data_IF_434512092162
#
_entry.id   IF_434512092162
#
_cell.length_a   1.000
_cell.length_b   1.000
_cell.length_c   1.000
_cell.angle_alpha   90.00
_cell.angle_beta   90.00
_cell.angle_gamma   90.00
#
_symmetry.space_group_name_H-M   'P 1'
#
loop_
_entity.id
_entity.type
_entity.pdbx_description
1 polymer ?
#
# COMPACT_ATOMS: atom_id res chain seq x y z
N UNK A 1 0.18 -51.46 78.22
CA UNK A 1 -0.70 -50.80 76.79
C UNK A 1 0.12 -49.71 76.10
N UNK A 2 1.52 -49.79 75.64
CA UNK A 2 2.07 -49.30 74.87
C UNK A 2 2.61 -49.50 73.60
N UNK A 3 2.27 -50.58 73.04
CA UNK A 3 2.76 -51.39 71.45
C UNK A 3 1.82 -51.09 70.62
N UNK A 4 0.76 -51.11 70.92
CA UNK A 4 -0.71 -50.52 70.03
C UNK A 4 -0.63 -49.51 68.82
N UNK A 5 -0.12 -48.24 69.97
CA UNK A 5 0.37 -46.59 68.91
C UNK A 5 1.27 -46.61 67.99
N UNK A 6 2.16 -47.52 67.92
CA UNK A 6 3.01 -47.84 66.98
C UNK A 6 2.99 -48.09 65.23
N UNK A 7 1.94 -49.25 65.44
CA UNK A 7 1.50 -50.42 64.74
C UNK A 7 0.64 -49.09 63.52
N UNK A 8 -0.39 -48.47 64.12
CA UNK A 8 -1.22 -47.39 63.58
C UNK A 8 -0.66 -46.78 63.11
N UNK A 9 -0.04 -45.59 63.56
CA UNK A 9 0.61 -45.00 63.09
C UNK A 9 1.51 -45.19 61.78
N UNK A 10 2.24 -46.14 61.66
CA UNK A 10 2.89 -47.32 60.62
C UNK A 10 1.95 -47.06 59.30
N UNK A 11 1.05 -47.88 59.73
CA UNK A 11 -0.05 -47.97 58.66
C UNK A 11 -0.98 -47.03 58.30
N UNK A 12 -1.14 -46.12 58.88
CA UNK A 12 -1.64 -44.47 58.55
C UNK A 12 -0.50 -43.74 57.51
N UNK A 13 0.66 -43.79 57.38
CA UNK A 13 2.01 -43.44 57.04
C UNK A 13 2.02 -44.25 55.56
N UNK A 14 1.79 -45.67 55.89
CA UNK A 14 1.78 -46.41 54.39
C UNK A 14 0.93 -45.88 53.71
N UNK A 15 0.00 -45.74 54.48
CA UNK A 15 -1.43 -45.43 53.45
C UNK A 15 -2.01 -44.15 52.92
N UNK A 16 -1.19 -43.33 53.77
CA UNK A 16 -0.85 -41.98 52.83
C UNK A 16 0.57 -41.45 51.58
N UNK A 17 1.48 -42.65 51.99
CA UNK A 17 2.40 -42.77 50.85
C UNK A 17 1.88 -43.10 49.72
N UNK A 18 0.85 -44.14 49.99
CA UNK A 18 0.71 -44.97 48.14
C UNK A 18 -0.36 -44.05 48.35
N UNK A 19 -1.54 -43.29 48.41
CA UNK A 19 -2.16 -42.62 47.78
C UNK A 19 -1.36 -41.22 46.89
N UNK A 20 -0.12 -40.67 47.66
CA UNK A 20 0.11 -39.62 47.19
C UNK A 20 1.12 -40.24 45.71
N UNK A 21 1.40 -41.10 45.70
CA UNK A 21 2.54 -42.26 44.65
C UNK A 21 1.36 -42.06 43.49
N UNK A 22 -0.10 -43.00 43.82
CA UNK A 22 -1.06 -43.26 42.70
C UNK A 22 -1.41 -41.60 42.32
N UNK A 23 -1.29 -40.77 43.04
CA UNK A 23 -1.74 -39.29 42.81
C UNK A 23 -1.09 -38.76 41.73
N UNK A 24 0.47 -39.05 41.68
CA UNK A 24 1.60 -38.65 41.10
C UNK A 24 1.09 -39.46 39.94
N UNK A 25 1.50 -40.59 39.52
CA UNK A 25 1.55 -41.40 38.55
C UNK A 25 -0.12 -40.94 37.17
N UNK A 26 -1.19 -40.79 37.78
CA UNK A 26 -2.22 -40.45 37.44
C UNK A 26 -2.00 -38.42 36.34
N UNK A 27 -1.61 -38.22 37.51
CA UNK A 27 -0.90 -36.81 36.79
C UNK A 27 0.08 -36.64 35.62
N UNK A 28 0.90 -37.48 36.02
CA UNK A 28 1.94 -38.03 34.83
C UNK A 28 1.33 -38.40 33.34
N UNK A 29 0.49 -39.23 33.40
CA UNK A 29 -0.34 -39.59 32.49
C UNK A 29 -1.46 -38.95 32.05
N UNK A 30 -1.92 -37.91 32.72
CA UNK A 30 -2.82 -36.79 32.09
C UNK A 30 -1.86 -35.52 31.31
N UNK A 31 -0.80 -35.18 31.40
CA UNK A 31 0.43 -34.23 31.23
C UNK A 31 0.37 -34.78 29.91
N UNK A 32 1.07 -36.32 29.65
CA UNK A 32 1.43 -36.90 28.77
C UNK A 32 0.39 -37.38 27.77
N UNK A 33 -0.36 -37.58 28.03
CA UNK A 33 -2.13 -37.19 27.06
C UNK A 33 -2.27 -35.47 26.46
N UNK A 34 -2.24 -34.81 27.41
CA UNK A 34 -2.33 -33.14 26.81
C UNK A 34 -1.10 -32.87 25.98
N UNK A 35 0.38 -33.28 26.34
CA UNK A 35 1.17 -33.19 25.50
C UNK A 35 1.58 -33.58 24.06
N UNK A 36 0.70 -35.16 23.80
CA UNK A 36 0.48 -35.46 22.55
C UNK A 36 -0.84 -35.26 21.83
N UNK A 37 -0.93 -34.86 22.17
CA UNK A 37 -2.68 -33.61 21.99
C UNK A 37 -2.39 -32.59 21.15
N UNK A 38 -1.28 -31.87 21.76
CA UNK A 38 -0.48 -30.20 21.36
C UNK A 38 0.34 -30.65 20.26
N UNK A 39 0.51 -32.00 19.97
CA UNK A 39 1.89 -31.88 18.86
C UNK A 39 1.12 -32.69 17.40
N UNK A 40 -0.24 -32.73 17.82
CA UNK A 40 -0.95 -33.02 16.48
C UNK A 40 -1.63 -32.10 15.82
N UNK A 41 -1.49 -30.74 16.11
CA UNK A 41 -1.51 -29.29 15.27
C UNK A 41 -0.64 -29.02 14.62
N UNK A 42 -0.54 -29.13 13.74
CA UNK A 42 0.47 -28.97 12.16
C UNK A 42 0.75 -27.86 12.34
N UNK A 43 2.28 -26.87 12.34
CA UNK A 43 2.22 -25.45 11.50
C UNK A 43 2.75 -25.91 11.02
N UNK A 44 1.53 -25.64 9.83
CA UNK A 44 2.11 -25.64 8.12
C UNK A 44 2.21 -24.81 8.07
N UNK A 45 3.15 -23.76 8.22
CA UNK A 45 3.96 -23.13 7.28
C UNK A 45 5.69 -23.27 7.36
N UNK A 46 6.61 -23.33 6.34
CA UNK A 46 7.77 -23.43 6.73
C UNK A 46 8.45 -21.97 6.86
N UNK A 47 8.88 -21.82 8.02
CA UNK A 47 9.75 -20.09 7.89
C UNK A 47 10.54 -19.90 6.75
N UNK A 48 11.05 -20.72 6.07
CA UNK A 48 11.84 -20.55 4.85
C UNK A 48 10.82 -19.63 3.84
N UNK A 49 10.16 -20.42 4.06
CA UNK A 49 9.09 -20.25 2.76
C UNK A 49 8.51 -18.98 2.77
N UNK A 50 8.26 -18.89 3.49
CA UNK A 50 7.49 -17.19 4.37
C UNK A 50 8.69 -15.76 4.09
N UNK A 51 10.03 -16.23 4.54
CA UNK A 51 10.66 -15.21 4.51
C UNK A 51 10.96 -15.13 2.16
N UNK A 52 10.88 -16.48 1.76
CA UNK A 52 11.10 -16.53 0.33
C UNK A 52 10.00 -15.83 -0.35
N UNK A 53 8.41 -15.69 0.14
CA UNK A 53 7.81 -15.05 -0.09
C UNK A 53 7.97 -13.57 0.27
N UNK A 54 7.91 -13.43 0.89
CA UNK A 54 8.63 -11.80 1.25
C UNK A 54 9.44 -11.03 0.51
N UNK A 55 10.15 -11.68 0.63
CA UNK A 55 11.84 -11.03 -0.31
C UNK A 55 10.94 -11.17 -2.15
N UNK A 56 10.54 -11.86 -1.99
CA UNK A 56 9.54 -11.57 -3.53
C UNK A 56 8.82 -10.44 -4.04
N UNK A 57 7.87 -10.15 -2.31
CA UNK A 57 7.45 -8.62 -2.35
C UNK A 57 7.95 -7.87 -2.50
N UNK A 58 9.53 -7.70 -1.70
CA UNK A 58 10.06 -6.33 -1.51
C UNK A 58 10.37 -6.60 -3.19
N UNK A 59 10.79 -7.25 -3.62
CA UNK A 59 11.08 -7.35 -4.94
C UNK A 59 10.42 -6.71 -5.81
N UNK A 60 9.11 -6.95 -5.94
CA UNK A 60 8.02 -6.44 -6.73
C UNK A 60 7.73 -4.79 -6.29
N UNK A 61 8.18 -4.91 -5.18
CA UNK A 61 7.72 -3.50 -4.59
C UNK A 61 8.80 -2.56 -5.16
N UNK A 62 10.12 -2.90 -5.25
CA UNK A 62 11.59 -2.59 -5.91
C UNK A 62 11.08 -2.12 -7.09
N UNK A 63 10.66 -2.80 -7.96
CA UNK A 63 10.38 -2.84 -9.51
C UNK A 63 9.44 -1.86 -9.37
N UNK A 64 8.14 -1.65 -9.16
CA UNK A 64 7.57 -0.71 -8.88
C UNK A 64 7.84 0.55 -8.40
N UNK A 65 8.66 0.71 -7.60
CA UNK A 65 9.20 1.90 -7.44
C UNK A 65 10.11 2.63 -8.21
N UNK A 66 11.43 1.96 -8.98
CA UNK A 66 11.90 1.96 -10.58
C UNK A 66 11.09 2.03 -11.20
N UNK A 67 9.74 1.47 -11.62
CA UNK A 67 9.01 2.17 -12.96
C UNK A 67 8.86 3.51 -13.06
N UNK A 68 8.12 3.81 -11.29
CA UNK A 68 7.60 5.08 -10.88
C UNK A 68 8.71 6.04 -11.07
N UNK A 69 9.63 5.90 -10.85
CA UNK A 69 11.07 6.80 -11.34
C UNK A 69 11.51 7.25 -12.60
N UNK A 70 11.15 6.02 -13.06
CA UNK A 70 12.22 6.06 -14.31
C UNK A 70 10.83 7.12 -15.56
N UNK A 71 9.40 6.54 -14.96
CA UNK A 71 8.57 7.36 -15.72
C UNK A 71 8.14 9.05 -15.31
N UNK A 72 8.62 9.48 -14.31
CA UNK A 72 8.39 10.45 -13.75
C UNK A 72 9.93 11.47 -14.34
N UNK A 73 10.98 10.67 -14.72
CA UNK A 73 12.47 11.19 -15.21
C UNK A 73 11.71 11.38 -17.06
N UNK A 74 11.15 10.90 -17.52
CA UNK A 74 10.46 10.73 -18.90
C UNK A 74 9.73 11.91 -19.37
N UNK A 75 9.08 11.78 -18.23
CA UNK A 75 8.27 12.84 -18.56
C UNK A 75 8.74 14.46 -18.49
N UNK A 76 9.52 14.36 -17.37
CA UNK A 76 10.28 15.63 -17.40
C UNK A 76 11.41 15.96 -18.69
N UNK A 77 12.06 14.48 -18.75
CA UNK A 77 12.89 14.80 -20.10
C UNK A 77 11.92 14.85 -21.56
N UNK A 78 10.60 14.44 -21.45
CA UNK A 78 9.76 15.27 -22.37
C UNK A 78 9.57 16.74 -22.87
N UNK A 79 9.12 16.50 -24.47
CA UNK A 79 8.87 17.45 -24.88
C UNK A 79 7.60 19.18 -23.94
N UNK A 80 6.88 18.11 -23.04
CA UNK A 80 5.92 18.93 -21.79
C UNK A 80 6.13 17.93 -20.18
N UNK A 81 7.43 18.74 -19.83
CA UNK A 81 7.41 18.13 -18.13
C UNK A 81 6.62 19.04 -17.34
N UNK A 82 6.46 18.30 -16.17
CA UNK A 82 5.28 18.54 -14.90
C UNK A 82 6.09 19.85 -14.57
N UNK A 83 4.88 21.12 -14.59
CA UNK A 83 5.85 22.66 -14.29
C UNK A 83 6.51 22.33 -12.59
N UNK A 84 7.25 22.88 -12.61
CA UNK A 84 7.51 23.27 -11.27
C UNK A 84 7.10 23.98 -9.88
N UNK A 85 6.00 24.70 -10.45
CA UNK A 85 4.86 24.97 -9.30
C UNK A 85 3.93 23.51 -9.18
N UNK A 86 3.01 22.58 -9.78
CA UNK A 86 3.25 21.47 -9.15
C UNK A 86 3.63 20.23 -8.27
N UNK A 87 4.73 20.38 -8.54
CA UNK A 87 6.05 19.36 -7.67
C UNK A 87 5.89 20.70 -6.10
N UNK A 88 6.25 21.73 -6.47
CA UNK A 88 6.48 22.90 -5.47
C UNK A 88 4.93 23.23 -4.23
N UNK A 89 3.88 22.67 -4.76
CA UNK A 89 2.95 23.19 -4.05
C UNK A 89 2.23 21.45 -3.58
N UNK A 90 2.81 20.66 -4.38
CA UNK A 90 2.00 19.13 -3.95
C UNK A 90 2.31 18.12 -2.53
N UNK A 91 1.15 18.53 -1.96
CA UNK A 91 1.15 17.33 -0.86
C UNK A 91 1.56 15.99 -0.82
N UNK A 92 0.82 15.53 -1.65
CA UNK A 92 1.22 13.91 -2.12
C UNK A 92 0.94 14.10 -3.61
N UNK A 93 2.19 12.76 -4.33
CA UNK A 93 2.03 12.16 -5.81
C UNK A 93 1.68 10.96 -5.42
N UNK A 94 0.95 10.85 -6.43
CA UNK A 94 0.90 9.09 -6.53
C UNK A 94 1.15 8.86 -8.08
N UNK A 95 1.69 7.82 -8.28
CA UNK A 95 2.49 7.69 -9.99
C UNK A 95 1.50 6.24 -10.26
N UNK A 96 0.93 6.24 -11.05
CA UNK A 96 -0.06 4.77 -11.32
C UNK A 96 0.60 4.17 -13.41
N UNK A 97 1.09 3.19 -13.58
CA UNK A 97 1.24 2.80 -14.40
C UNK A 97 -0.29 1.68 -14.84
N UNK A 98 -1.21 2.13 -16.03
CA UNK A 98 -2.08 1.17 -16.15
C UNK A 98 -1.64 0.03 -17.22
N UNK A 99 -1.80 -1.25 -17.09
CA UNK A 99 -1.87 -2.66 -17.74
C UNK A 99 -2.64 -2.95 -18.72
N UNK A 100 -3.77 -2.73 -18.99
CA UNK A 100 -4.69 -2.76 -20.00
C UNK A 100 -5.62 -1.32 -20.14
N UNK A 101 -6.83 -1.17 -20.88
CA UNK A 101 -8.01 -0.71 -21.15
C UNK A 101 -8.79 -0.22 -19.49
N UNK A 102 -8.50 1.29 -19.02
CA UNK A 102 -8.98 1.17 -18.23
C UNK A 102 -10.48 1.05 -18.65
N UNK A 103 -11.73 0.66 -18.26
CA UNK A 103 -12.58 0.26 -18.20
C UNK A 103 -13.33 -0.83 -18.80
N UNK A 104 -12.60 -1.73 -19.28
CA UNK A 104 -13.34 -2.99 -20.01
C UNK A 104 -14.16 -4.06 -19.05
N UNK A 105 -13.97 -3.95 -17.83
CA UNK A 105 -14.60 -4.93 -17.51
C UNK A 105 -14.43 -4.73 -15.53
N UNK A 106 -15.42 -4.32 -15.38
CA UNK A 106 -15.96 -3.77 -13.68
C UNK A 106 -15.33 -4.76 -13.00
N UNK A 107 -14.32 -4.35 -11.57
CA UNK A 107 -13.69 -5.44 -10.76
C UNK A 107 -12.40 -5.62 -11.13
N UNK A 108 -11.65 -5.61 -12.55
CA UNK A 108 -10.35 -5.90 -12.42
C UNK A 108 -9.98 -4.51 -12.37
N UNK A 109 -7.97 -5.22 -11.49
CA UNK A 109 -7.08 -4.69 -12.03
C UNK A 109 -7.09 -3.60 -13.09
N UNK A 110 -6.96 -2.24 -13.25
CA UNK A 110 -6.82 -1.43 -14.33
C UNK A 110 -5.03 -0.85 -14.20
N UNK A 111 -5.01 -0.32 -12.81
CA UNK A 111 -3.14 -0.22 -12.77
C UNK A 111 -2.63 -0.49 -11.32
N UNK A 112 -1.36 -0.81 -11.24
CA UNK A 112 -0.50 -0.20 -10.01
C UNK A 112 0.24 0.83 -9.81
N UNK A 113 0.71 1.43 -8.79
CA UNK A 113 1.72 2.52 -8.60
C UNK A 113 2.11 2.55 -7.10
N UNK A 114 2.40 4.24 -6.86
CA UNK A 114 2.99 4.17 -5.53
C UNK A 114 2.30 5.69 -4.91
N UNK A 115 2.13 5.54 -4.05
CA UNK A 115 1.51 7.13 -3.46
C UNK A 115 2.78 8.00 -2.74
N UNK A 116 3.26 9.07 -2.37
CA UNK A 116 4.42 9.64 -1.80
C UNK A 116 3.69 11.18 -1.05
N UNK A 117 4.22 11.38 0.38
CA UNK A 117 3.24 12.84 0.62
C UNK A 117 4.35 13.21 1.06
N UNK A 118 4.50 15.05 0.51
CA UNK A 118 5.11 15.62 1.33
C UNK A 118 4.74 16.05 2.43
N UNK A 119 6.49 16.11 3.35
CA UNK A 119 5.83 16.77 4.51
C UNK A 119 6.30 18.24 4.72
N UNK A 120 5.28 19.07 4.77
CA UNK A 120 5.29 20.91 4.93
C UNK A 120 6.12 20.64 5.61
N UNK A 121 6.59 20.57 6.54
CA UNK A 121 7.64 21.35 7.65
C UNK A 121 9.18 21.08 7.38
N UNK A 122 9.32 19.76 7.15
CA UNK A 122 10.90 19.71 6.21
C UNK A 122 11.12 19.54 4.70
N UNK A 123 9.57 18.92 4.12
CA UNK A 123 9.51 19.23 2.11
C UNK A 123 10.52 18.04 2.41
N UNK A 124 10.36 17.16 3.15
CA UNK A 124 10.99 15.67 2.62
C UNK A 124 9.85 14.63 2.09
N UNK A 125 10.11 14.32 1.07
CA UNK A 125 9.06 12.94 0.62
C UNK A 125 8.98 12.05 1.01
N UNK A 126 8.17 11.54 1.89
CA UNK A 126 7.79 10.43 2.56
C UNK A 126 8.23 9.12 1.56
N UNK A 127 8.41 7.84 2.43
CA UNK A 127 8.18 6.34 1.92
C UNK A 127 7.06 6.22 1.42
N UNK A 128 7.30 5.58 -0.06
CA UNK A 128 5.96 5.28 -0.95
C UNK A 128 4.79 4.44 0.08
N UNK A 129 3.60 4.74 -0.33
CA UNK A 129 2.53 3.70 0.03
C UNK A 129 2.29 3.15 -1.55
N UNK A 130 2.21 1.47 -1.55
CA UNK A 130 1.92 0.93 -2.47
C UNK A 130 0.48 0.93 -3.09
N UNK A 131 0.13 1.42 -4.13
CA UNK A 131 -1.62 1.40 -4.53
C UNK A 131 -1.84 0.58 -5.44
N UNK A 132 -2.75 0.22 -5.86
CA UNK A 132 -3.46 -0.30 -6.90
C UNK A 132 -4.93 0.59 -7.23
N UNK A 133 -4.59 0.86 -8.92
CA UNK A 133 -6.37 1.42 -9.58
C UNK A 133 -7.44 0.44 -9.78
N UNK A 134 -8.45 0.04 -9.46
CA UNK A 134 -9.30 -1.06 -9.69
C UNK A 134 -10.53 0.32 -10.58
N UNK A 135 -10.90 -0.38 -11.80
CA UNK A 135 -11.50 0.10 -13.01
C UNK A 135 -11.20 1.40 -12.88
N UNK A 136 -12.24 2.33 -13.81
CA UNK A 136 -11.87 3.49 -14.23
C UNK A 136 -12.59 3.98 -15.89
N UNK A 137 -12.72 4.76 -16.11
CA UNK A 137 -12.86 5.59 -17.95
C UNK A 137 -11.69 7.01 -17.61
N UNK A 138 -11.27 6.73 -18.41
CA UNK A 138 -10.55 8.22 -18.72
C UNK A 138 -11.62 8.98 -19.38
N UNK A 139 -12.13 10.14 -18.80
CA UNK A 139 -12.75 11.52 -19.79
C UNK A 139 -11.49 12.57 -20.42
N UNK A 140 -11.72 12.99 -21.50
CA UNK A 140 -11.20 14.31 -21.57
C UNK A 140 -12.41 15.20 -21.36
N UNK A 141 -12.17 16.35 -20.61
CA UNK A 141 -12.08 17.02 -19.71
C UNK A 141 -12.29 18.22 -20.92
N UNK A 142 -11.70 18.69 -22.07
CA UNK A 142 -11.83 19.78 -22.90
C UNK A 142 -12.45 19.59 -23.92
N UNK A 143 -12.61 18.16 -24.67
CA UNK A 143 -13.76 17.87 -25.32
C UNK A 143 -14.78 16.70 -25.22
N UNK A 144 -15.97 16.87 -25.75
CA UNK A 144 -16.91 15.66 -25.60
C UNK A 144 -16.96 14.84 -26.36
N UNK A 145 -15.33 13.58 -26.46
CA UNK A 145 -14.97 12.89 -27.03
C UNK A 145 -14.70 11.69 -26.01
N UNK A 146 -14.92 10.75 -26.12
CA UNK A 146 -14.60 9.53 -25.45
C UNK A 146 -12.94 9.54 -25.99
N UNK A 147 -12.13 9.55 -25.16
CA UNK A 147 -10.54 9.12 -25.90
C UNK A 147 -9.82 8.18 -25.35
N UNK A 148 -10.61 6.96 -24.84
CA UNK A 148 -10.40 5.63 -23.87
C UNK A 148 -9.64 4.83 -25.03
N UNK A 149 -9.82 4.86 -26.48
CA UNK A 149 -9.42 4.34 -27.84
C UNK A 149 -8.09 4.83 -27.91
N UNK A 150 -7.82 6.03 -27.57
CA UNK A 150 -6.20 6.31 -27.78
C UNK A 150 -5.48 5.51 -26.35
N UNK A 151 -5.51 5.12 -25.56
CA UNK A 151 -5.00 4.70 -24.54
C UNK A 151 -5.32 3.23 -24.08
N UNK A 152 -6.36 2.54 -25.53
CA UNK A 152 -6.44 1.12 -25.11
C UNK A 152 -5.40 0.49 -25.76
N UNK A 153 -4.18 0.62 -26.29
CA UNK A 153 -3.46 -0.34 -26.97
C UNK A 153 -2.09 -0.47 -26.09
N UNK A 154 -2.09 1.01 -25.39
CA UNK A 154 -0.47 1.14 -24.86
C UNK A 154 -0.71 1.37 -23.14
N UNK A 155 0.13 0.56 -22.58
CA UNK A 155 0.40 0.97 -21.38
C UNK A 155 0.47 2.75 -21.19
N UNK A 156 -0.53 3.12 -20.25
CA UNK A 156 -0.43 4.88 -19.52
C UNK A 156 -0.29 5.09 -18.47
N UNK A 157 0.72 5.91 -18.65
CA UNK A 157 1.00 6.74 -17.12
C UNK A 157 0.00 7.82 -16.79
N UNK A 158 0.02 7.42 -15.36
CA UNK A 158 -1.11 8.30 -14.78
C UNK A 158 -0.02 9.22 -13.41
N UNK A 159 0.33 10.51 -13.14
CA UNK A 159 0.58 10.95 -12.33
C UNK A 159 -0.33 12.04 -11.92
N UNK A 160 -0.93 11.85 -10.67
CA UNK A 160 -1.66 12.69 -10.06
C UNK A 160 -0.84 13.58 -9.01
N UNK A 161 -1.23 14.83 -8.58
CA UNK A 161 -0.65 15.47 -7.65
C UNK A 161 -1.96 16.09 -6.75
N UNK A 162 -1.93 15.94 -5.49
CA UNK A 162 -2.84 16.31 -4.69
C UNK A 162 -2.16 17.55 -3.61
N UNK A 163 -2.85 18.71 -3.72
CA UNK A 163 -2.39 19.87 -3.10
C UNK A 163 -2.95 20.29 -1.89
N UNK A 164 -3.96 19.59 -1.58
CA UNK A 164 -4.80 19.45 0.06
C UNK A 164 -4.14 18.46 1.33
N UNK A 165 -4.42 18.48 2.34
CA UNK A 165 -4.26 17.37 2.92
C UNK A 165 -5.57 16.07 2.97
N UNK A 166 -6.73 16.87 2.82
CA UNK A 166 -7.87 16.19 2.13
C UNK A 166 -6.89 14.77 0.92
N UNK A 167 -6.17 15.51 0.08
CA UNK A 167 -6.11 14.64 -0.93
C UNK A 167 -5.16 13.44 -0.34
N UNK A 168 -3.74 14.19 0.34
CA UNK A 168 -2.97 13.07 1.15
C UNK A 168 -4.07 12.13 2.42
N UNK A 169 -4.71 12.15 3.06
CA UNK A 169 -5.17 11.70 4.25
C UNK A 169 -6.36 10.64 3.30
N UNK A 170 -6.85 10.76 1.89
CA UNK A 170 -7.23 9.74 1.17
C UNK A 170 -6.76 8.24 0.84
N UNK A 171 -4.95 8.40 0.77
CA UNK A 171 -4.21 7.49 0.58
C UNK A 171 -4.21 6.75 1.62
N UNK A 172 -4.29 7.37 2.92
CA UNK A 172 -4.45 7.04 3.98
C UNK A 172 -5.50 5.58 4.87
N UNK A 173 -6.90 5.69 3.92
CA UNK A 173 -7.52 4.74 3.99
C UNK A 173 -6.97 2.85 2.65
N UNK A 174 -8.08 2.08 3.28
CA UNK A 174 -8.22 0.95 2.66
C UNK A 174 -8.32 1.11 1.09
N UNK A 175 -9.16 2.05 0.97
CA UNK A 175 -10.10 1.92 -0.10
C UNK A 175 -10.44 3.27 -0.51
N UNK A 176 -10.59 4.37 -1.93
CA UNK A 176 -11.20 5.52 -1.85
C UNK A 176 -11.54 5.32 -3.21
N UNK A 177 -12.75 6.42 -3.15
CA UNK A 177 -13.39 6.47 -5.03
C UNK A 177 -12.54 7.52 -5.33
N UNK A 178 -11.85 7.67 -6.52
CA UNK A 178 -11.22 8.41 -7.56
C UNK A 178 -12.31 9.18 -8.03
N UNK A 179 -13.46 8.65 -8.36
CA UNK A 179 -14.24 8.59 -10.20
C UNK A 179 -14.82 10.03 -8.93
N UNK A 180 -14.75 10.78 -8.11
CA UNK A 180 -15.15 11.60 -7.68
C UNK A 180 -14.53 12.99 -7.67
N UNK A 181 -13.11 12.74 -8.02
CA UNK A 181 -12.30 13.55 -7.03
C UNK A 181 -10.63 13.98 -8.07
N UNK A 182 -10.72 13.44 -9.10
CA UNK A 182 -9.84 14.02 -10.28
C UNK A 182 -10.48 14.95 -11.12
N UNK A 183 -9.66 16.18 -10.87
CA UNK A 183 -9.99 18.17 -11.15
C UNK A 183 -8.93 18.24 -12.05
N UNK A 184 -9.11 18.01 -13.35
CA UNK A 184 -8.74 19.01 -14.82
C UNK A 184 -7.03 19.75 -14.23
N UNK A 185 -6.32 19.50 -15.44
CA UNK A 185 -5.53 19.84 -16.58
C UNK A 185 -4.12 20.16 -16.25
N UNK A 186 -3.06 19.05 -16.62
CA UNK A 186 -1.59 20.22 -17.54
C UNK A 186 -2.32 19.78 -19.16
N UNK A 187 -2.94 20.89 -20.02
CA UNK A 187 -2.53 20.13 -21.61
C UNK A 187 -1.19 21.42 -21.82
N UNK A 188 -0.45 20.65 -22.66
CA UNK A 188 0.33 21.30 -23.54
C UNK A 188 0.47 22.47 -24.00
N UNK A 189 0.68 23.62 -23.99
CA UNK A 189 1.02 25.16 -24.63
C UNK A 189 -0.12 25.83 -24.11
N UNK A 190 -1.21 25.68 -23.94
CA UNK A 190 -2.23 26.93 -23.44
C UNK A 190 -2.81 26.53 -22.22
N UNK A 191 -2.17 27.87 -21.12
CA UNK A 191 -2.75 28.40 -19.61
C UNK A 191 -3.94 28.51 -19.85
N UNK A 192 -4.90 28.18 -19.63
CA UNK A 192 -6.47 28.36 -19.80
C UNK A 192 -6.89 27.84 -18.50
N UNK A 193 -6.32 28.57 -17.21
CA UNK A 193 -7.05 27.61 -15.48
C UNK A 193 -8.54 28.48 -15.03
N UNK A 194 -9.25 28.35 -16.41
CA UNK A 194 -10.76 29.48 -15.65
C UNK A 194 -12.08 29.14 -16.40
N UNK A 195 -12.20 27.78 -17.36
CA UNK A 195 -13.49 27.60 -17.96
C UNK A 195 -14.16 26.37 -17.92
N UNK A 196 -13.74 25.14 -17.50
CA UNK A 196 -14.21 24.59 -17.76
C UNK A 196 -14.67 23.42 -16.16
N UNK A 197 -14.46 23.91 -15.55
CA UNK A 197 -14.85 23.01 -13.63
C UNK A 197 -16.38 23.92 -13.29
N UNK A 198 -17.62 23.66 -13.59
CA UNK A 198 -18.30 23.22 -12.82
C UNK A 198 -17.47 22.47 -11.31
N UNK A 199 -18.37 23.27 -10.28
CA UNK A 199 -18.42 22.94 -8.58
C UNK A 199 -18.32 21.29 -8.54
N UNK A 200 -16.90 20.78 -8.97
CA UNK A 200 -17.14 19.27 -8.35
C UNK A 200 -16.28 18.88 -7.57
N UNK A 201 -16.54 17.98 -6.57
CA UNK A 201 -15.99 17.42 -5.38
C UNK A 201 -13.92 17.23 -5.71
N UNK A 202 -13.43 17.52 -6.88
CA UNK A 202 -12.43 17.58 -7.36
C UNK A 202 -11.68 18.55 -6.90
N UNK A 203 -12.36 19.75 -7.01
CA UNK A 203 -11.73 21.68 -6.80
C UNK A 203 -11.98 21.27 -5.20
N UNK A 204 -13.21 20.51 -4.21
CA UNK A 204 -12.32 20.43 -2.71
C UNK A 204 -11.67 19.45 -2.56
N UNK A 205 -11.26 18.69 -3.23
CA UNK A 205 -10.27 17.27 -2.68
C UNK A 205 -8.77 18.14 -3.27
N UNK A 206 -8.26 18.90 -4.30
CA UNK A 206 -7.68 19.68 -5.02
C UNK A 206 -6.88 18.48 -5.61
N UNK A 207 -6.70 17.21 -6.18
CA UNK A 207 -6.60 16.16 -7.08
C UNK A 207 -6.05 16.45 -8.29
N UNK A 208 -5.16 16.57 -9.36
CA UNK A 208 -4.85 17.38 -10.57
C UNK A 208 -4.21 16.17 -11.29
N UNK A 209 -4.66 15.29 -12.45
CA UNK A 209 -3.74 14.17 -12.82
C UNK A 209 -3.24 14.78 -14.04
N UNK A 210 -2.36 14.03 -14.50
CA UNK A 210 -0.95 14.17 -15.63
C UNK A 210 -0.76 12.72 -16.54
N UNK A 211 -1.91 12.56 -17.35
CA UNK A 211 -1.29 11.88 -18.21
C UNK A 211 -0.12 11.75 -19.13
N UNK A 212 0.64 10.48 -19.40
CA UNK A 212 1.89 10.24 -20.10
C UNK A 212 1.41 9.18 -20.88
N UNK A 213 1.02 9.18 -22.12
CA UNK A 213 0.89 8.31 -23.23
C UNK A 213 1.28 8.69 -24.38
N UNK A 214 2.43 8.35 -25.36
CA UNK A 214 2.77 8.53 -26.65
C UNK A 214 3.20 10.00 -26.63
N UNK A 215 3.51 10.92 -25.53
CA UNK A 215 3.97 12.26 -25.75
C UNK A 215 2.20 13.34 -25.80
N UNK A 216 1.49 12.33 -25.77
CA UNK A 216 0.57 13.55 -25.20
C UNK A 216 0.05 13.97 -24.02
N UNK A 217 -0.47 14.81 -23.55
CA UNK A 217 -1.00 15.61 -22.27
C UNK A 217 -1.78 15.85 -22.27
N UNK A 218 -2.72 15.14 -21.62
CA UNK A 218 -4.44 16.15 -21.37
C UNK A 218 -4.81 15.74 -20.19
N UNK A 219 -5.37 16.84 -19.63
CA UNK A 219 -5.93 17.07 -17.88
C UNK A 219 -6.93 15.63 -18.43
N UNK A 220 -7.33 14.74 -17.47
CA UNK A 220 -7.94 13.85 -17.72
C UNK A 220 -8.88 13.83 -16.21
N UNK A 221 -10.59 13.64 -16.40
CA UNK A 221 -10.64 12.47 -15.33
C UNK A 221 -10.88 11.84 -15.05
N UNK A 222 -10.85 10.41 -14.13
CA UNK A 222 -10.60 8.87 -13.94
C UNK A 222 -12.08 9.22 -13.36
N UNK A 223 -13.32 8.77 -13.96
CA UNK A 223 -14.46 8.54 -13.18
C UNK A 223 -14.87 6.65 -13.05
N UNK A 224 -15.29 6.57 -12.13
CA UNK A 224 -16.26 5.16 -11.96
C UNK A 224 -14.63 4.35 -11.12
N UNK A 225 -13.55 4.84 -10.62
CA UNK A 225 -12.41 4.52 -10.43
C UNK A 225 -12.08 4.20 -9.06
N UNK A 226 -11.41 2.89 -8.28
CA UNK A 226 -10.94 3.43 -6.60
C UNK A 226 -10.03 3.11 -6.66
N UNK A 227 -9.12 3.62 -5.94
CA UNK A 227 -7.62 3.58 -5.09
C UNK A 227 -7.45 2.81 -4.35
N UNK A 228 -6.85 1.85 -4.07
CA UNK A 228 -6.50 0.62 -2.74
C UNK A 228 -5.41 0.79 -2.42
N UNK A 229 -5.07 0.60 -1.18
CA UNK A 229 -3.34 0.23 -0.76
C UNK A 229 -3.53 -0.89 -1.17
N UNK A 230 -2.18 -1.37 -2.02
CA UNK A 230 -2.08 -2.91 -2.38
C UNK A 230 -1.08 -3.81 -0.86
N UNK A 231 -2.06 -4.59 -0.41
CA UNK A 231 -2.14 -4.82 1.42
C UNK A 231 -1.09 -5.82 1.21
N UNK A 232 -0.81 -6.98 0.01
CA UNK A 232 0.28 -7.66 -0.10
C UNK A 232 1.76 -6.90 -0.09
N UNK A 233 1.68 -5.84 -1.00
CA UNK A 233 3.29 -5.03 -0.79
C UNK A 233 3.54 -4.22 0.04
N UNK A 234 2.45 -3.48 0.92
CA UNK A 234 3.00 -2.63 1.96
C UNK A 234 3.10 -3.86 3.12
N UNK A 235 2.48 -4.86 3.62
CA UNK A 235 2.84 -5.78 4.33
C UNK A 235 3.82 -6.39 4.35
N UNK A 236 4.23 -6.62 3.20
CA UNK A 236 5.76 -7.12 3.18
C UNK A 236 6.91 -6.28 3.56
N UNK A 237 6.37 -4.60 3.24
CA UNK A 237 7.52 -3.74 3.24
C UNK A 237 7.82 -3.36 4.96
N UNK A 238 6.52 -2.85 5.47
CA UNK A 238 6.15 -2.49 6.14
C UNK A 238 4.95 -2.81 7.61
N UNK A 239 5.43 -4.30 7.34
CA UNK A 239 4.76 -5.18 8.07
C UNK A 239 3.41 -4.93 8.40
N UNK A 240 2.61 -3.87 7.90
CA UNK A 240 1.17 -3.66 7.97
C UNK A 240 0.48 -3.43 6.78
N UNK A 241 -0.84 -4.13 6.49
CA UNK A 241 -1.72 -4.26 5.25
C UNK A 241 -1.88 -2.94 4.58
N UNK A 242 -2.39 -1.83 5.84
CA UNK A 242 -3.01 -0.30 5.46
C UNK A 242 -2.20 0.16 6.36
N UNK A 243 -1.43 1.31 5.86
CA UNK A 243 -0.82 2.52 6.33
C UNK A 243 -1.67 3.75 6.95
N UNK A 244 -2.07 3.79 7.95
CA UNK A 244 -3.09 5.23 8.66
C UNK A 244 -2.41 6.45 8.39
N UNK A 245 -0.85 6.30 7.67
CA UNK A 245 -0.50 7.73 7.62
C UNK A 245 0.86 7.36 6.99
N UNK A 246 1.18 8.89 6.13
CA UNK A 246 2.95 8.54 5.31
C UNK A 246 3.58 8.22 6.65
N UNK A 247 4.74 7.30 6.00
CA UNK A 247 5.75 7.03 6.44
C UNK A 247 6.83 7.64 6.43
N UNK A 248 7.59 8.05 7.21
CA UNK A 248 9.24 9.34 6.55
C UNK A 248 10.09 7.78 6.93
N UNK A 249 11.04 7.99 5.96
CA UNK A 249 12.33 7.27 5.44
C UNK A 249 12.89 6.83 6.62
N UNK A 250 12.77 5.75 6.51
CA UNK A 250 13.52 5.22 8.40
C UNK A 250 14.41 3.93 7.76
N UNK A 251 15.75 3.11 8.58
CA UNK A 251 16.60 2.38 8.06
C UNK A 251 15.61 1.17 8.47
N UNK A 252 14.39 0.76 8.38
CA UNK A 252 13.81 -0.73 8.40
C UNK A 252 13.39 -0.54 7.17
N UNK A 253 13.43 0.04 6.21
CA UNK A 253 13.10 0.30 4.61
C UNK A 253 13.75 0.13 3.99
N UNK A 254 13.33 -1.10 2.85
CA UNK A 254 14.53 -1.08 2.05
C UNK A 254 15.22 -0.35 1.23
N UNK A 255 16.20 -0.48 0.84
CA UNK A 255 17.09 0.89 0.29
C UNK A 255 16.55 1.12 -1.35
N UNK A 256 15.82 -0.28 -1.82
CA UNK A 256 15.21 0.00 -3.13
C UNK A 256 14.04 1.07 -3.51
N UNK A 257 12.97 0.88 -1.86
CA UNK A 257 12.02 0.97 -1.99
C UNK A 257 11.42 2.63 -1.53
N UNK A 258 13.02 3.09 -1.06
CA UNK A 258 13.48 4.60 -0.96
C UNK A 258 13.83 5.74 -2.28
N UNK A 259 13.46 5.09 -3.51
CA UNK A 259 14.64 5.36 -4.33
C UNK A 259 13.73 6.46 -5.06
N UNK A 260 12.57 5.99 -4.94
CA UNK A 260 11.56 7.29 -5.47
C UNK A 260 11.76 8.45 -4.72
N UNK A 261 11.63 8.34 -3.70
CA UNK A 261 11.72 9.48 -2.28
C UNK A 261 13.31 9.94 -2.40
N UNK A 262 14.17 9.34 -2.70
CA UNK A 262 15.57 9.92 -2.70
C UNK A 262 15.40 10.63 -4.10
N UNK A 263 15.07 9.99 -5.17
CA UNK A 263 15.15 11.18 -6.64
C UNK A 263 14.14 12.17 -6.30
N UNK A 264 12.91 11.79 -5.46
CA UNK A 264 11.94 13.13 -6.10
C UNK A 264 12.79 14.35 -4.85
N UNK A 265 13.52 13.87 -3.58
CA UNK A 265 14.30 14.72 -3.35
C UNK A 265 15.18 15.76 -3.68
N UNK A 266 16.04 15.09 -4.70
CA UNK A 266 16.73 15.39 -5.50
C UNK A 266 16.44 16.37 -6.39
N UNK A 267 15.03 16.07 -7.07
CA UNK A 267 14.64 16.58 -8.41
C UNK A 267 13.69 17.57 -8.03
N UNK A 268 13.28 18.09 -6.57
CA UNK A 268 11.97 18.61 -6.47
C UNK A 268 12.26 19.87 -4.74
N UNK A 269 13.54 19.67 -4.43
CA UNK A 269 13.21 20.09 -3.19
C UNK A 269 14.55 21.45 -3.18
N UNK A 270 15.28 21.77 -4.52
CA UNK A 270 15.70 22.94 -4.34
C UNK A 270 14.91 24.65 -4.75
#
# INVERSE_FOLDING_TARGET
MRKISVIVICLLLVMTFLTISSLAENNTLAISKTISNIEAKEPSSNPISIQGKRQQAINKASERVTGAVSLVKEINAGLYPIPKYMYNNARVMIVVSSYKRFGEKSGDEAGRGIAVARDPKTRQWSAPIFVTVKDGYIKDQTEPRDINDQFSDSETTMVFFGIHENAKNMFCKEETDLGNLAGVLVSSGIFQYRKHVGESAALSVGLFGYVYSRQLIIGISIENSTIRQDQVLNEAVYETKVLEQFLQPAPFIPKPILAYTDSSNKLFIT
#
